data_IF_399358841968
#
_entry.id   IF_399358841968
#
_cell.length_a   1.000
_cell.length_b   1.000
_cell.length_c   1.000
_cell.angle_alpha   90.00
_cell.angle_beta   90.00
_cell.angle_gamma   90.00
#
_symmetry.space_group_name_H-M   'P 1'
#
loop_
_entity.id
_entity.type
_entity.pdbx_description
1 polymer ?
#
# COMPACT_ATOMS: atom_id res chain seq x y z
N UNK A 1 2.65 75.22 -5.52
CA UNK A 1 2.31 74.06 -3.95
C UNK A 1 3.99 73.67 -3.43
N UNK A 2 4.09 73.95 -2.29
CA UNK A 2 5.40 74.20 -1.70
C UNK A 2 6.09 72.77 -1.53
N UNK A 3 7.70 72.25 -2.06
CA UNK A 3 8.22 71.22 -2.02
C UNK A 3 7.75 70.56 -1.28
N UNK A 4 7.71 70.75 0.19
CA UNK A 4 7.31 70.38 1.63
C UNK A 4 6.09 69.83 1.56
N UNK A 5 4.99 70.00 0.38
CA UNK A 5 3.51 69.32 0.77
C UNK A 5 3.68 68.17 -0.28
N UNK A 6 4.40 68.22 -1.26
CA UNK A 6 4.89 67.13 -2.21
C UNK A 6 5.72 65.95 -1.43
N UNK A 7 6.56 66.37 -0.81
CA UNK A 7 7.46 65.14 0.12
C UNK A 7 6.42 64.93 1.24
N UNK A 8 5.74 65.27 1.99
CA UNK A 8 4.49 64.91 2.78
C UNK A 8 3.80 63.96 2.02
N UNK A 9 3.11 64.18 1.02
CA UNK A 9 2.13 63.25 0.33
C UNK A 9 2.90 62.20 -0.08
N UNK A 10 4.30 62.33 -0.41
CA UNK A 10 5.40 61.21 -0.90
C UNK A 10 5.33 60.17 0.35
N UNK A 11 5.46 60.63 1.23
CA UNK A 11 6.06 59.91 2.39
C UNK A 11 4.55 59.46 3.05
N UNK A 12 3.13 59.64 3.03
CA UNK A 12 2.32 59.45 3.18
C UNK A 12 1.55 57.95 2.23
N UNK A 13 1.82 58.41 1.35
CA UNK A 13 1.92 56.79 0.28
C UNK A 13 3.14 55.85 -0.13
N UNK A 14 3.77 56.05 0.53
CA UNK A 14 4.81 55.19 0.81
C UNK A 14 4.93 54.66 1.94
N UNK A 15 4.06 55.34 3.01
CA UNK A 15 3.83 54.47 4.10
C UNK A 15 2.55 53.05 4.47
N UNK A 16 1.47 53.42 3.05
CA UNK A 16 0.68 52.79 2.77
C UNK A 16 0.79 51.59 1.78
N UNK A 17 2.07 51.77 0.96
CA UNK A 17 1.97 50.84 0.20
C UNK A 17 2.81 49.44 0.84
N UNK A 18 3.10 49.74 2.31
CA UNK A 18 4.15 48.27 3.26
C UNK A 18 3.06 48.18 4.25
N UNK A 19 2.13 48.39 4.34
CA UNK A 19 0.85 47.83 5.32
C UNK A 19 -0.14 46.64 4.51
N UNK A 20 0.49 46.64 3.22
CA UNK A 20 -0.46 45.37 2.56
C UNK A 20 -0.08 43.82 2.63
N UNK A 21 0.44 43.61 3.86
CA UNK A 21 1.02 42.58 4.08
C UNK A 21 0.32 42.29 5.40
N UNK A 22 -0.61 41.87 5.13
CA UNK A 22 -1.22 41.42 6.82
C UNK A 22 -0.85 39.74 6.51
N UNK A 23 -0.35 39.21 7.66
CA UNK A 23 0.10 38.12 8.07
C UNK A 23 -1.08 36.94 7.17
N UNK A 24 -1.99 37.05 7.42
CA UNK A 24 -2.89 36.49 6.65
C UNK A 24 -2.88 36.05 5.56
N UNK A 25 -2.24 36.95 4.29
CA UNK A 25 -2.65 36.69 2.97
C UNK A 25 -1.47 34.82 2.72
N UNK A 26 -0.36 34.95 3.14
CA UNK A 26 0.31 33.67 3.54
C UNK A 26 -0.01 33.12 4.06
N UNK A 27 -1.03 32.83 5.26
CA UNK A 27 -1.40 31.62 6.37
C UNK A 27 -2.93 31.45 5.25
N UNK A 28 -3.28 31.61 4.78
CA UNK A 28 -4.75 31.48 3.99
C UNK A 28 -4.18 30.40 2.63
N UNK A 29 -2.77 30.46 2.70
CA UNK A 29 -2.58 29.38 1.36
C UNK A 29 -2.78 28.01 1.69
N UNK A 30 -3.78 27.60 2.59
CA UNK A 30 -3.90 26.24 2.65
C UNK A 30 -5.00 26.44 1.37
N UNK A 31 -5.18 25.65 0.94
CA UNK A 31 -6.19 25.32 -0.53
C UNK A 31 -6.94 24.61 0.51
N UNK A 32 -8.50 24.90 1.10
CA UNK A 32 -9.67 23.81 1.22
C UNK A 32 -9.63 22.77 0.70
N UNK A 33 -9.54 22.81 -0.71
CA UNK A 33 -9.90 21.32 -1.35
C UNK A 33 -7.71 20.36 -1.70
N UNK A 34 -6.88 21.21 -0.36
CA UNK A 34 -5.75 20.48 -0.76
C UNK A 34 -6.12 19.28 0.28
N UNK A 35 -5.77 17.78 -0.13
CA UNK A 35 -5.50 16.85 1.07
C UNK A 35 -4.79 17.18 2.18
N UNK A 36 -4.57 17.79 2.80
CA UNK A 36 -3.85 18.09 3.92
C UNK A 36 -4.35 16.83 4.87
N UNK A 37 -3.27 16.21 5.50
CA UNK A 37 -3.21 15.21 6.63
C UNK A 37 -4.12 15.31 7.53
N UNK A 38 -3.99 16.70 8.00
CA UNK A 38 -5.06 17.46 9.13
C UNK A 38 -6.41 17.59 9.07
N UNK A 39 -6.74 17.50 7.77
CA UNK A 39 -8.35 17.83 7.01
C UNK A 39 -8.47 16.61 6.86
N UNK A 40 -7.64 15.33 6.24
CA UNK A 40 -8.70 14.48 5.55
C UNK A 40 -8.85 13.47 6.45
N UNK A 41 -8.85 13.03 7.55
CA UNK A 41 -9.56 11.55 7.81
C UNK A 41 -10.73 12.39 8.88
N UNK A 42 -11.59 12.54 8.77
CA UNK A 42 -13.12 13.06 9.03
C UNK A 42 -14.29 12.80 8.80
N UNK A 43 -14.62 11.39 8.49
CA UNK A 43 -15.66 10.91 7.61
C UNK A 43 -15.25 9.25 6.76
N UNK A 44 -16.08 8.51 7.05
CA UNK A 44 -16.06 7.03 6.73
C UNK A 44 -15.74 7.09 5.26
N UNK A 45 -16.21 8.28 4.63
CA UNK A 45 -15.70 8.20 3.19
C UNK A 45 -14.07 8.08 2.97
N UNK A 46 -13.75 9.41 4.19
CA UNK A 46 -12.30 9.55 4.01
C UNK A 46 -11.43 7.81 4.36
N UNK A 47 -12.12 7.53 5.27
CA UNK A 47 -11.48 6.25 5.78
C UNK A 47 -11.45 5.13 4.47
N UNK A 48 -12.36 4.68 2.97
CA UNK A 48 -12.29 3.90 2.13
C UNK A 48 -11.53 4.72 1.34
N UNK A 49 -10.94 6.25 1.05
CA UNK A 49 -10.26 6.71 0.32
C UNK A 49 -8.75 6.33 0.89
N UNK A 50 -8.36 6.09 2.00
CA UNK A 50 -7.23 6.04 2.31
C UNK A 50 -6.59 4.57 2.11
N UNK A 51 -7.83 3.55 2.27
CA UNK A 51 -7.49 2.22 2.27
C UNK A 51 -7.86 2.30 0.83
N UNK A 52 -8.22 2.72 0.15
CA UNK A 52 -7.66 2.64 -1.63
C UNK A 52 -6.72 2.54 -1.69
N UNK A 53 -6.59 3.93 -1.21
CA UNK A 53 -4.70 4.55 -1.80
C UNK A 53 -3.74 2.59 -1.00
N UNK A 54 -4.02 2.65 -0.40
CA UNK A 54 -2.78 1.17 0.32
C UNK A 54 -3.54 -0.03 -0.51
N UNK A 55 -4.64 -0.12 -1.13
CA UNK A 55 -4.92 -1.17 -2.16
C UNK A 55 -4.13 -0.66 -3.20
N UNK A 56 -3.84 0.59 -3.48
CA UNK A 56 -3.39 1.03 -5.21
C UNK A 56 -1.82 0.17 -5.03
N UNK A 57 -0.99 0.03 -3.65
CA UNK A 57 -0.33 -0.56 -3.84
C UNK A 57 0.16 -2.16 -4.44
N UNK A 58 -1.08 -2.77 -4.31
CA UNK A 58 -0.81 -3.46 -5.44
C UNK A 58 -0.60 -3.74 -7.09
N UNK A 59 -1.17 -2.65 -7.15
CA UNK A 59 -0.68 -1.94 -8.78
C UNK A 59 0.87 -1.01 -9.42
N UNK A 60 1.03 -1.70 -9.85
CA UNK A 60 2.25 -1.10 -10.59
C UNK A 60 2.28 0.16 -11.22
N UNK A 61 2.40 1.20 -10.69
CA UNK A 61 2.44 2.33 -10.66
C UNK A 61 2.84 3.53 -11.75
N UNK A 62 3.99 2.57 -12.20
CA UNK A 62 5.31 3.14 -13.17
C UNK A 62 5.12 3.39 -14.45
N UNK A 63 5.07 4.97 -15.03
CA UNK A 63 4.34 4.52 -16.45
C UNK A 63 5.16 3.89 -17.64
N UNK A 64 6.27 2.88 -17.29
CA UNK A 64 6.90 2.06 -18.37
C UNK A 64 7.37 0.91 -18.14
N UNK A 65 6.91 0.53 -16.32
CA UNK A 65 6.70 -1.01 -16.10
C UNK A 65 5.54 -1.32 -15.84
N UNK A 66 5.65 -2.34 -17.30
CA UNK A 66 4.16 -2.96 -17.41
C UNK A 66 4.28 -3.96 -16.10
N UNK A 67 2.78 -4.21 -15.57
CA UNK A 67 2.39 -5.04 -14.18
C UNK A 67 3.30 -6.52 -13.82
N UNK A 68 3.05 -6.91 -15.56
CA UNK A 68 4.45 -8.03 -15.18
C UNK A 68 5.77 -7.78 -15.16
N UNK A 69 6.27 -6.91 -15.01
CA UNK A 69 7.54 -6.60 -14.38
C UNK A 69 7.90 -6.45 -12.91
N UNK A 70 6.66 -6.21 -11.93
CA UNK A 70 7.40 -6.57 -10.72
C UNK A 70 6.83 -7.52 -9.99
N UNK A 71 5.87 -8.63 -10.70
CA UNK A 71 5.55 -9.72 -10.15
C UNK A 71 6.16 -10.64 -10.95
N UNK A 72 6.45 -11.06 -12.56
CA UNK A 72 6.85 -11.55 -13.44
C UNK A 72 8.13 -12.05 -13.04
N UNK A 73 8.38 -10.45 -13.69
CA UNK A 73 10.30 -10.78 -13.53
C UNK A 73 10.81 -10.88 -12.45
N UNK A 74 10.30 -10.47 -11.46
CA UNK A 74 11.61 -10.35 -10.21
C UNK A 74 10.96 -12.15 -9.55
N UNK A 75 9.51 -12.63 -9.88
CA UNK A 75 9.52 -14.08 -9.11
C UNK A 75 10.03 -14.66 -10.20
N UNK A 76 9.76 -14.67 -11.24
CA UNK A 76 9.77 -16.00 -11.96
C UNK A 76 11.29 -16.14 -12.86
N UNK A 77 11.69 -14.86 -12.94
CA UNK A 77 12.88 -14.98 -14.31
C UNK A 77 14.04 -15.36 -13.37
N UNK A 78 14.26 -15.59 -11.75
CA UNK A 78 15.35 -16.01 -10.79
C UNK A 78 14.87 -17.96 -11.02
N UNK A 79 13.96 -18.63 -11.96
CA UNK A 79 13.64 -19.84 -11.85
C UNK A 79 13.93 -20.41 -13.13
N UNK A 80 14.12 -21.25 -13.23
CA UNK A 80 14.30 -22.41 -14.56
C UNK A 80 12.84 -22.55 -15.25
N UNK A 81 11.95 -21.85 -14.79
CA UNK A 81 10.54 -21.72 -15.50
C UNK A 81 10.26 -20.67 -16.76
N UNK A 82 10.93 -19.85 -16.70
CA UNK A 82 11.17 -18.74 -17.79
C UNK A 82 12.43 -18.16 -18.17
N UNK A 83 12.80 -17.83 -19.66
CA UNK A 83 13.41 -17.53 -19.95
C UNK A 83 13.89 -15.68 -20.46
N UNK A 84 14.54 -15.14 -20.19
CA UNK A 84 14.96 -14.05 -20.29
C UNK A 84 14.76 -13.41 -21.75
N UNK A 85 14.54 -11.80 -21.91
CA UNK A 85 14.98 -11.21 -23.13
C UNK A 85 16.46 -10.75 -22.99
N UNK A 86 17.32 -11.15 -23.73
CA UNK A 86 18.53 -10.75 -23.80
C UNK A 86 18.92 -9.02 -23.97
N UNK A 87 18.03 -8.35 -24.80
CA UNK A 87 17.68 -7.03 -25.12
C UNK A 87 17.04 -6.10 -24.12
N UNK A 88 16.92 -6.48 -22.74
CA UNK A 88 16.49 -5.94 -21.75
C UNK A 88 17.41 -6.67 -20.71
N UNK A 89 18.96 -5.78 -20.45
CA UNK A 89 19.63 -5.93 -19.13
C UNK A 89 19.39 -5.85 -18.13
N UNK A 90 18.31 -5.52 -17.22
CA UNK A 90 18.10 -5.61 -16.19
C UNK A 90 17.40 -6.81 -15.87
N UNK A 91 16.29 -7.60 -16.70
CA UNK A 91 15.61 -8.96 -16.40
C UNK A 91 17.21 -10.03 -16.56
N UNK A 92 17.77 -9.82 -17.56
CA UNK A 92 19.19 -10.72 -17.39
C UNK A 92 19.19 -10.38 -16.67
N UNK A 93 20.27 -9.07 -15.69
CA UNK A 93 20.77 -9.74 -14.36
C UNK A 93 20.37 -9.97 -14.11
N UNK A 94 19.10 -10.34 -13.34
CA UNK A 94 18.33 -11.18 -12.39
C UNK A 94 17.65 -12.69 -13.25
N UNK A 95 17.66 -12.80 -14.02
CA UNK A 95 18.08 -14.30 -14.25
C UNK A 95 19.38 -14.96 -14.11
N UNK A 96 20.38 -14.26 -14.34
CA UNK A 96 21.48 -15.25 -13.95
C UNK A 96 22.34 -14.44 -12.80
N UNK A 97 21.46 -13.87 -11.67
CA UNK A 97 22.16 -14.04 -10.49
C UNK A 97 22.98 -12.86 -10.62
N UNK A 98 22.89 -11.99 -11.22
CA UNK A 98 23.94 -10.72 -11.14
C UNK A 98 24.07 -9.40 -11.30
N UNK A 99 22.91 -8.88 -10.35
CA UNK A 99 22.08 -7.83 -10.37
C UNK A 99 23.59 -6.90 -9.60
N UNK A 100 23.25 -5.75 -10.27
CA UNK A 100 23.66 -4.27 -9.93
C UNK A 100 22.85 -3.81 -8.62
N UNK A 101 23.30 -3.03 -8.14
CA UNK A 101 22.99 -1.82 -7.42
C UNK A 101 21.73 -0.67 -7.91
N UNK A 102 22.53 -0.98 -9.10
CA UNK A 102 22.03 0.23 -9.62
C UNK A 102 20.57 -0.31 -11.05
N UNK A 103 20.35 -2.00 -10.75
CA UNK A 103 18.84 -2.33 -11.44
C UNK A 103 18.04 -1.68 -10.90
N UNK A 104 17.35 -1.19 -11.94
CA UNK A 104 16.10 -0.43 -11.32
C UNK A 104 14.16 -1.25 -10.68
N UNK A 105 14.93 -2.24 -11.44
CA UNK A 105 14.02 -3.45 -11.14
C UNK A 105 13.68 -3.97 -9.78
N UNK A 106 14.32 -4.49 -9.33
CA UNK A 106 14.26 -4.49 -7.54
C UNK A 106 14.65 -3.53 -6.93
N UNK A 107 14.92 -2.00 -7.29
CA UNK A 107 14.81 -0.34 -6.93
C UNK A 107 13.56 -0.28 -6.86
N UNK A 108 12.62 -0.83 -7.75
CA UNK A 108 11.32 -0.14 -8.14
C UNK A 108 10.32 -0.87 -7.16
N UNK A 109 10.55 -2.27 -7.13
CA UNK A 109 9.54 -2.89 -6.21
C UNK A 109 10.17 -3.00 -4.82
N UNK A 110 11.14 -2.33 -4.19
CA UNK A 110 11.99 -1.73 -3.12
C UNK A 110 10.67 -0.60 -2.98
N UNK A 111 11.03 0.94 -3.33
CA UNK A 111 10.24 2.06 -3.17
C UNK A 111 8.83 1.44 -3.07
N UNK A 112 8.69 1.21 -4.07
CA UNK A 112 6.91 1.04 -4.32
C UNK A 112 6.26 0.54 -3.08
N UNK A 113 7.20 -0.98 -1.97
CA UNK A 113 6.62 -1.66 -1.37
C UNK A 113 6.15 -0.90 -0.14
N UNK A 114 7.54 0.00 -0.12
CA UNK A 114 7.68 1.01 1.01
C UNK A 114 6.32 1.59 0.98
N UNK A 115 6.41 3.01 0.30
CA UNK A 115 5.53 3.52 -0.03
C UNK A 115 4.25 3.24 -0.16
N UNK A 116 3.59 1.91 -0.06
CA UNK A 116 2.77 1.07 -0.11
C UNK A 116 2.48 0.92 1.47
N UNK A 117 3.87 0.43 2.18
CA UNK A 117 3.68 0.39 3.90
C UNK A 117 3.38 1.84 4.06
N UNK A 118 3.58 2.90 3.76
CA UNK A 118 3.15 4.15 4.48
C UNK A 118 2.09 4.30 4.48
N UNK A 119 1.25 3.70 3.05
CA UNK A 119 0.00 4.05 2.68
C UNK A 119 -0.88 3.25 3.96
N UNK A 120 -0.48 2.33 4.11
CA UNK A 120 -0.95 1.30 5.33
C UNK A 120 -0.92 1.94 6.91
N UNK A 121 0.36 2.09 7.26
CA UNK A 121 0.28 2.91 8.39
C UNK A 121 -0.34 4.44 8.56
N UNK A 122 -0.55 5.44 7.58
CA UNK A 122 -1.51 5.96 7.87
C UNK A 122 -2.92 5.81 7.91
N UNK A 123 -3.16 4.47 6.93
CA UNK A 123 -4.66 4.41 7.65
C UNK A 123 -4.89 3.63 9.17
N UNK A 124 -3.73 2.66 9.47
CA UNK A 124 -3.76 2.54 11.07
C UNK A 124 -3.57 3.61 11.85
N UNK A 125 -2.84 4.69 11.89
CA UNK A 125 -2.68 5.98 12.90
C UNK A 125 -3.92 6.68 12.94
N UNK A 126 -4.41 6.99 11.97
CA UNK A 126 -5.59 8.13 11.45
C UNK A 126 -7.19 7.16 11.57
N UNK A 127 -7.27 6.01 10.98
CA UNK A 127 -8.47 5.57 11.29
C UNK A 127 -9.33 5.56 12.46
N UNK A 128 -8.82 5.08 13.63
CA UNK A 128 -9.24 5.05 14.64
C UNK A 128 -9.72 6.38 15.46
N UNK A 129 -9.49 7.54 15.08
CA UNK A 129 -9.36 8.91 15.52
C UNK A 129 -10.57 9.58 14.59
N UNK A 130 -11.14 8.82 13.63
CA UNK A 130 -12.32 9.61 13.27
C UNK A 130 -13.57 9.13 13.74
N UNK A 131 -13.97 10.24 13.60
CA UNK A 131 -15.70 10.26 14.73
C UNK A 131 -16.09 9.12 14.00
N UNK A 132 -16.66 8.49 14.64
CA UNK A 132 -17.81 7.49 14.35
C UNK A 132 -19.70 7.87 15.16
N UNK A 133 -19.60 8.77 16.01
CA UNK A 133 -20.58 9.24 16.69
C UNK A 133 -21.64 8.27 16.82
N UNK A 134 -21.30 7.51 18.02
CA UNK A 134 -21.48 5.78 17.84
C UNK A 134 -22.65 5.56 17.31
N UNK A 135 -22.49 5.58 15.90
CA UNK A 135 -22.88 4.54 14.65
C UNK A 135 -21.68 3.53 14.63
N UNK A 136 -22.62 2.52 14.83
CA UNK A 136 -22.28 0.53 14.96
C UNK A 136 -21.78 0.81 13.28
N UNK A 137 -22.08 1.19 12.19
CA UNK A 137 -22.03 0.86 11.25
C UNK A 137 -20.76 1.54 10.60
N UNK A 138 -20.34 2.54 11.34
CA UNK A 138 -18.96 3.44 10.92
C UNK A 138 -18.07 2.72 11.60
N UNK A 139 -18.74 2.30 12.96
CA UNK A 139 -17.70 1.33 14.20
C UNK A 139 -16.92 0.52 13.20
N UNK A 140 -18.21 -0.51 12.80
CA UNK A 140 -17.92 -1.60 12.03
C UNK A 140 -16.97 -1.88 10.58
N UNK A 141 -17.00 -0.44 10.02
CA UNK A 141 -16.34 -0.06 8.67
C UNK A 141 -14.66 0.27 9.31
N UNK A 142 -14.60 0.75 10.44
CA UNK A 142 -13.29 1.29 10.89
C UNK A 142 -12.64 0.05 11.27
N UNK A 143 -12.96 -1.01 11.84
CA UNK A 143 -12.73 -2.39 12.10
C UNK A 143 -12.28 -3.29 11.22
N UNK A 144 -12.99 -2.81 10.16
CA UNK A 144 -12.61 -3.99 9.07
C UNK A 144 -11.61 -2.80 7.94
N UNK A 145 -11.15 -2.17 8.40
CA UNK A 145 -10.75 -1.43 7.22
C UNK A 145 -8.92 -0.90 7.76
N UNK A 146 -9.16 -1.80 9.30
CA UNK A 146 -7.93 -1.51 9.93
C UNK A 146 -7.28 -2.95 9.95
N UNK A 147 -8.26 -3.65 9.91
CA UNK A 147 -7.95 -5.28 9.66
C UNK A 147 -7.29 -5.52 8.19
N UNK A 148 -8.15 -4.96 7.09
CA UNK A 148 -7.30 -5.18 5.37
C UNK A 148 -6.24 -4.22 5.35
N UNK A 149 -6.03 -2.94 6.40
CA UNK A 149 -4.46 -2.41 6.30
C UNK A 149 -3.88 -3.03 6.37
N UNK A 150 -3.67 -3.75 7.94
CA UNK A 150 -3.03 -4.71 8.33
C UNK A 150 -2.25 -5.92 7.33
N UNK A 151 -3.93 -6.83 6.90
CA UNK A 151 -3.06 -7.20 5.96
C UNK A 151 -2.55 -7.10 4.71
N UNK A 152 -2.90 -5.43 4.04
CA UNK A 152 -2.15 -5.20 3.06
C UNK A 152 -0.41 -4.51 3.59
N UNK A 153 -0.46 -4.22 4.89
CA UNK A 153 0.51 -3.71 5.16
C UNK A 153 1.59 -5.30 5.82
N UNK A 154 0.99 -6.64 5.96
CA UNK A 154 1.63 -7.12 6.42
C UNK A 154 2.08 -8.04 4.99
N UNK A 155 1.09 -7.93 3.88
CA UNK A 155 1.80 -8.30 2.83
C UNK A 155 2.41 -8.15 1.86
N UNK A 156 2.97 -6.65 2.18
CA UNK A 156 4.30 -5.92 1.65
C UNK A 156 5.14 -5.86 2.06
N UNK A 157 5.42 -6.17 3.53
CA UNK A 157 6.44 -7.18 4.23
C UNK A 157 6.54 -8.35 4.07
N UNK A 158 5.82 -9.02 3.41
CA UNK A 158 6.14 -10.34 2.65
C UNK A 158 6.49 -10.61 1.69
N UNK A 159 6.43 -9.43 0.36
CA UNK A 159 7.02 -9.56 -0.85
C UNK A 159 8.39 -8.93 -0.16
N UNK A 160 8.51 -7.87 0.92
CA UNK A 160 10.18 -7.57 0.97
C UNK A 160 10.74 -8.62 1.33
N UNK A 161 10.51 -9.27 2.52
CA UNK A 161 10.99 -10.67 2.94
C UNK A 161 11.34 -11.48 1.75
N UNK A 162 10.59 -11.67 0.81
CA UNK A 162 10.99 -13.18 0.12
C UNK A 162 11.95 -12.67 -0.45
N UNK A 163 11.55 -11.33 -1.45
CA UNK A 163 12.58 -10.79 -2.17
C UNK A 163 14.33 -9.95 -1.70
N UNK A 164 14.31 -9.66 -0.25
CA UNK A 164 15.40 -8.95 0.04
C UNK A 164 15.57 -9.25 1.25
N UNK A 165 15.08 -10.91 1.79
CA UNK A 165 15.37 -11.05 3.31
C UNK A 165 14.89 -10.50 4.53
N UNK A 166 15.36 -11.39 5.70
CA UNK A 166 14.73 -10.75 7.00
C UNK A 166 14.80 -9.79 7.75
N UNK A 167 16.00 -8.99 7.24
CA UNK A 167 17.01 -7.77 8.09
C UNK A 167 16.88 -6.77 7.49
N UNK A 168 15.45 -6.46 7.42
CA UNK A 168 15.03 -4.80 6.88
C UNK A 168 14.55 -3.81 8.12
N UNK A 169 14.86 -2.41 6.83
CA UNK A 169 14.22 -1.86 7.95
C UNK A 169 12.51 -1.56 8.17
N UNK A 170 12.04 -1.22 9.35
CA UNK A 170 10.57 -1.53 9.65
C UNK A 170 9.81 -0.64 9.82
N UNK A 171 8.88 0.25 9.10
CA UNK A 171 7.80 1.12 10.08
C UNK A 171 6.64 0.93 10.07
N UNK A 172 6.53 0.96 11.58
CA UNK A 172 5.19 0.34 11.97
C UNK A 172 3.74 1.66 12.15
N UNK A 173 4.36 3.23 11.71
CA UNK A 173 3.47 4.44 11.83
C UNK A 173 3.67 5.13 10.76
N UNK A 174 2.92 6.01 10.47
CA UNK A 174 3.24 6.85 9.69
C UNK A 174 4.19 8.07 9.82
N UNK A 175 4.89 8.32 8.39
CA UNK A 175 6.39 8.87 8.49
C UNK A 175 6.23 10.29 8.81
N UNK A 176 6.06 11.01 9.66
CA UNK A 176 6.30 12.81 10.01
C UNK A 176 7.37 13.50 9.38
N UNK A 177 7.69 13.01 8.40
CA UNK A 177 8.96 13.61 7.49
C UNK A 177 10.43 13.86 8.22
N UNK A 178 11.10 14.07 9.47
CA UNK A 178 12.20 13.97 10.36
C UNK A 178 12.94 13.03 9.50
N UNK A 179 14.04 13.66 9.33
CA UNK A 179 15.77 12.87 8.59
C UNK A 179 15.79 11.43 9.14
N UNK A 180 15.64 11.17 10.21
CA UNK A 180 16.23 10.24 11.12
C UNK A 180 15.07 9.43 10.96
N UNK A 181 13.57 9.43 10.57
CA UNK A 181 13.02 8.47 10.18
C UNK A 181 13.19 7.71 9.29
N UNK A 182 13.43 8.66 8.22
CA UNK A 182 13.52 7.70 6.79
C UNK A 182 14.79 6.81 6.49
N UNK A 183 15.77 6.41 7.75
CA UNK A 183 16.41 5.48 7.74
C UNK A 183 17.18 4.94 9.22
N UNK A 184 16.03 4.49 9.56
CA UNK A 184 15.86 3.14 10.74
C UNK A 184 16.87 2.15 10.16
N UNK A 185 17.36 2.10 11.31
CA UNK A 185 18.67 0.75 11.43
C UNK A 185 17.66 -0.47 11.01
N UNK A 186 18.18 -1.99 10.19
CA UNK A 186 17.62 -2.85 9.99
C UNK A 186 17.39 -3.80 11.25
N UNK A 187 16.05 -4.21 11.00
CA UNK A 187 15.38 -5.00 12.52
C UNK A 187 16.49 -6.03 12.30
N UNK A 188 16.55 -6.95 14.03
CA UNK A 188 16.92 -7.50 14.75
C UNK A 188 16.24 -8.94 14.04
N UNK A 189 16.95 -10.20 13.74
CA UNK A 189 16.74 -11.56 13.45
C UNK A 189 15.30 -12.19 13.63
N UNK A 190 14.56 -12.27 13.39
CA UNK A 190 13.03 -12.68 13.50
C UNK A 190 12.03 -11.71 14.00
N UNK A 191 12.31 -10.37 14.01
CA UNK A 191 11.75 -9.35 14.51
C UNK A 191 10.46 -9.32 13.22
N UNK A 192 10.84 -9.24 11.67
CA UNK A 192 9.94 -9.38 10.59
C UNK A 192 9.30 -10.71 10.66
N UNK A 193 9.80 -11.35 10.95
CA UNK A 193 8.72 -12.75 11.06
C UNK A 193 7.70 -12.64 11.80
N UNK A 194 8.05 -12.02 13.26
CA UNK A 194 6.89 -12.11 14.49
C UNK A 194 6.05 -11.37 13.33
N UNK A 195 6.28 -9.77 13.14
CA UNK A 195 5.29 -9.29 12.46
C UNK A 195 4.33 -9.76 12.03
N UNK A 196 4.93 -9.94 10.57
CA UNK A 196 4.18 -10.60 9.23
C UNK A 196 3.25 -11.99 9.87
N UNK A 197 3.62 -12.94 10.71
CA UNK A 197 2.71 -13.52 11.74
C UNK A 197 1.71 -13.00 12.19
N UNK A 198 1.99 -11.92 13.33
CA UNK A 198 1.01 -11.52 14.46
C UNK A 198 0.03 -10.69 12.88
N UNK A 199 0.44 -9.82 12.21
CA UNK A 199 -0.66 -9.10 11.09
C UNK A 199 -1.41 -9.26 10.72
N UNK A 200 -1.28 -11.00 10.26
CA UNK A 200 -1.83 -11.81 9.30
C UNK A 200 -2.42 -12.60 10.38
N UNK A 201 -2.56 -13.48 10.97
CA UNK A 201 -3.13 -13.80 12.04
C UNK A 201 -4.10 -13.18 13.11
N UNK A 202 -3.68 -11.90 13.67
CA UNK A 202 -4.54 -10.79 13.99
C UNK A 202 -5.84 -9.92 13.02
N UNK A 203 -5.59 -9.86 12.09
CA UNK A 203 -6.59 -9.05 10.94
C UNK A 203 -7.91 -10.12 10.48
N UNK A 204 -7.53 -11.56 10.38
CA UNK A 204 -8.85 -12.28 9.97
C UNK A 204 -9.71 -12.32 11.28
N UNK A 205 -9.89 -11.61 12.44
CA UNK A 205 -11.12 -11.66 13.29
C UNK A 205 -11.86 -10.84 12.86
N UNK A 206 -11.52 -9.27 12.25
CA UNK A 206 -12.24 -8.47 12.16
C UNK A 206 -12.80 -8.30 10.13
N UNK A 207 -11.84 -9.21 9.49
CA UNK A 207 -12.23 -9.93 8.02
C UNK A 207 -13.56 -10.24 7.87
N UNK A 208 -14.32 -10.07 6.72
CA UNK A 208 -15.39 -10.33 6.65
C UNK A 208 -15.10 -12.16 5.77
N UNK A 209 -15.75 -12.67 5.89
CA UNK A 209 -16.26 -13.80 4.84
C UNK A 209 -16.06 -14.09 3.55
N UNK A 210 -17.02 -12.93 3.15
CA UNK A 210 -17.57 -12.37 1.97
C UNK A 210 -18.01 -11.23 1.81
N UNK A 211 -17.43 -10.24 0.76
CA UNK A 211 -17.50 -9.19 0.40
C UNK A 211 -19.07 -8.97 -0.58
N UNK A 212 -19.90 -8.19 -0.18
CA UNK A 212 -20.86 -7.59 -1.31
C UNK A 212 -20.15 -7.96 -2.70
N UNK A 213 -20.86 -8.06 -3.94
CA UNK A 213 -20.72 -7.63 -5.37
C UNK A 213 -19.98 -6.13 -5.53
N UNK A 214 -20.57 -5.51 -5.22
CA UNK A 214 -19.71 -4.08 -5.53
C UNK A 214 -18.39 -3.98 -4.63
N UNK A 215 -18.28 -4.79 -4.04
CA UNK A 215 -16.83 -4.79 -2.77
C UNK A 215 -16.21 -5.85 -2.93
N UNK A 216 -16.63 -6.80 -4.07
CA UNK A 216 -15.92 -7.45 -4.78
C UNK A 216 -14.35 -7.59 -5.03
N UNK A 217 -13.33 -8.75 -4.64
CA UNK A 217 -11.86 -8.22 -4.60
C UNK A 217 -10.95 -8.03 -3.54
N UNK A 218 -11.73 -7.28 -2.48
CA UNK A 218 -11.56 -6.92 -1.63
C UNK A 218 -11.06 -8.09 -0.14
N UNK A 219 -9.72 -8.01 0.43
CA UNK A 219 -9.54 -9.30 1.62
C UNK A 219 -10.60 -9.88 2.21
N UNK A 220 -10.50 -11.00 2.18
CA UNK A 220 -11.55 -11.90 3.66
C UNK A 220 -10.93 -12.60 4.18
N UNK A 221 -11.05 -12.75 5.85
CA UNK A 221 -10.53 -13.63 6.47
C UNK A 221 -9.96 -15.04 5.60
N UNK A 222 -10.69 -15.47 4.64
CA UNK A 222 -9.82 -17.08 4.27
C UNK A 222 -8.72 -16.17 2.98
N UNK A 223 -8.60 -15.11 2.32
CA UNK A 223 -7.20 -14.47 1.81
C UNK A 223 -6.38 -14.38 2.69
N UNK A 224 -6.56 -13.98 4.16
CA UNK A 224 -5.49 -13.75 4.81
C UNK A 224 -5.00 -15.04 5.62
N UNK A 225 -6.02 -16.13 5.24
CA UNK A 225 -5.29 -17.63 6.55
C UNK A 225 -4.32 -18.06 5.11
N UNK A 226 -5.09 -18.00 3.80
CA UNK A 226 -4.42 -18.56 2.65
C UNK A 226 -2.83 -17.91 2.34
N UNK A 227 -2.64 -16.13 2.83
CA UNK A 227 -1.48 -15.48 2.83
C UNK A 227 -0.57 -16.18 3.91
N UNK A 228 -0.92 -16.26 5.41
CA UNK A 228 -0.37 -17.02 5.73
C UNK A 228 0.21 -18.33 5.66
N UNK A 229 -0.53 -19.02 5.22
CA UNK A 229 -0.65 -20.87 5.37
C UNK A 229 0.46 -20.61 4.12
N UNK A 230 1.09 -19.80 3.33
CA UNK A 230 1.94 -19.78 1.79
C UNK A 230 3.37 -19.17 3.03
N UNK A 231 2.75 -18.39 3.92
CA UNK A 231 4.27 -17.63 4.65
C UNK A 231 4.68 -19.12 5.04
N UNK A 232 3.68 -19.68 6.31
CA UNK A 232 4.29 -20.65 6.97
C UNK A 232 4.82 -21.86 6.03
N UNK A 233 4.89 -22.01 4.94
CA UNK A 233 5.53 -22.88 3.79
C UNK A 233 6.54 -22.28 3.35
N UNK A 234 6.79 -20.97 3.48
CA UNK A 234 7.93 -20.62 2.81
C UNK A 234 8.90 -20.83 4.22
N UNK A 235 8.69 -20.16 5.13
CA UNK A 235 9.15 -20.40 6.36
C UNK A 235 9.80 -21.67 7.24
N UNK A 236 9.16 -22.57 6.42
CA UNK A 236 9.02 -24.55 6.58
C UNK A 236 8.20 -24.76 7.71
N UNK A 237 7.34 -23.83 8.21
CA UNK A 237 6.43 -24.21 9.54
C UNK A 237 5.16 -25.43 8.72
N UNK A 238 5.29 -25.96 8.29
CA UNK A 238 4.37 -27.16 7.87
C UNK A 238 2.96 -27.53 8.22
N UNK A 239 3.13 -27.71 9.90
CA UNK A 239 2.38 -27.82 10.46
C UNK A 239 1.11 -26.59 10.97
N UNK A 240 1.95 -25.68 11.03
CA UNK A 240 0.70 -23.92 10.72
C UNK A 240 0.36 -24.19 9.68
N UNK A 241 1.51 -24.34 8.58
CA UNK A 241 0.88 -24.02 7.25
C UNK A 241 -0.90 -24.86 6.73
N UNK A 242 -0.56 -26.38 7.22
CA UNK A 242 -1.59 -26.79 7.07
C UNK A 242 -2.94 -26.16 7.93
N UNK A 243 -2.76 -25.98 9.05
CA UNK A 243 -3.71 -24.89 9.65
C UNK A 243 -4.70 -23.98 9.04
N UNK A 244 -3.69 -23.34 8.67
CA UNK A 244 -4.54 -22.14 7.97
C UNK A 244 -4.91 -22.41 6.80
N UNK A 245 -4.15 -23.33 6.11
CA UNK A 245 -4.83 -24.08 4.68
C UNK A 245 -6.42 -24.55 4.93
N UNK A 246 -6.55 -25.59 5.96
CA UNK A 246 -7.74 -25.90 6.35
C UNK A 246 -8.67 -25.20 6.24
N UNK A 247 -8.65 -23.58 7.11
CA UNK A 247 -9.45 -22.68 7.41
C UNK A 247 -10.12 -22.51 5.84
N UNK A 248 -9.35 -22.51 4.81
CA UNK A 248 -9.95 -22.17 3.78
C UNK A 248 -10.63 -23.21 2.93
N UNK A 249 -10.17 -24.39 3.23
CA UNK A 249 -10.57 -25.79 2.91
C UNK A 249 -12.04 -25.81 3.63
N UNK A 250 -12.02 -25.95 4.44
CA UNK A 250 -13.22 -26.16 4.86
C UNK A 250 -14.79 -25.25 5.13
N UNK A 251 -13.97 -23.65 4.82
CA UNK A 251 -15.21 -23.00 4.26
C UNK A 251 -16.03 -23.42 3.09
N UNK A 252 -15.64 -24.35 2.17
CA UNK A 252 -16.11 -24.86 0.93
C UNK A 252 -16.87 -23.18 0.17
N UNK A 253 -15.98 -22.42 0.51
CA UNK A 253 -16.25 -20.79 -0.48
C UNK A 253 -15.61 -21.13 -2.00
N UNK A 254 -14.38 -21.71 -1.41
CA UNK A 254 -13.55 -22.29 -2.69
C UNK A 254 -13.48 -23.58 -3.52
N UNK A 255 -13.26 -23.94 -4.46
CA UNK A 255 -13.11 -25.27 -5.40
C UNK A 255 -12.22 -24.98 -6.75
N UNK A 256 -11.25 -26.16 -6.60
CA UNK A 256 -10.96 -25.87 -8.05
C UNK A 256 -11.96 -26.26 -8.74
N UNK A 257 -11.28 -25.72 -10.00
CA UNK A 257 -11.99 -25.93 -11.63
C UNK A 257 -11.60 -27.33 -12.10
N UNK A 258 -12.25 -28.23 -12.20
CA UNK A 258 -12.53 -29.45 -12.94
C UNK A 258 -12.05 -29.34 -14.33
N UNK A 259 -12.36 -28.56 -14.64
CA UNK A 259 -10.81 -28.20 -16.34
C UNK A 259 -10.64 -27.08 -16.35
N UNK A 260 -9.56 -26.98 -16.52
CA UNK A 260 -8.37 -25.58 -16.78
C UNK A 260 -8.98 -24.72 -17.70
N UNK A 261 -9.63 -25.60 -18.70
CA UNK A 261 -10.26 -24.90 -20.16
C UNK A 261 -11.37 -23.98 -19.94
N UNK A 262 -11.94 -24.37 -18.59
CA UNK A 262 -13.12 -23.05 -18.23
C UNK A 262 -12.64 -22.19 -17.27
N UNK A 263 -11.19 -22.29 -17.05
CA UNK A 263 -11.19 -20.70 -16.39
C UNK A 263 -11.08 -19.05 -16.91
N UNK A 264 -11.42 -19.44 -17.52
CA UNK A 264 -12.12 -17.95 -18.75
C UNK A 264 -13.22 -17.92 -18.96
N UNK A 265 -14.51 -18.73 -18.24
CA UNK A 265 -15.60 -18.57 -18.44
C UNK A 265 -16.03 -17.31 -18.09
N UNK A 266 -15.43 -16.49 -17.00
CA UNK A 266 -15.89 -15.73 -16.96
C UNK A 266 -15.41 -13.96 -18.29
N UNK A 267 -15.17 -14.46 -19.41
CA UNK A 267 -15.34 -13.96 -20.54
C UNK A 267 -15.83 -14.73 -21.95
N UNK A 268 -16.98 -14.86 -21.66
CA UNK A 268 -17.78 -15.66 -23.22
C UNK A 268 -17.92 -14.70 -24.00
N UNK A 269 -17.50 -13.59 -23.91
CA UNK A 269 -18.25 -12.55 -25.14
C UNK A 269 -16.90 -12.12 -26.08
N UNK A 270 -15.63 -12.45 -25.73
CA UNK A 270 -14.51 -12.09 -26.64
C UNK A 270 -14.34 -13.22 -27.46
N UNK A 271 -14.80 -14.45 -27.18
CA UNK A 271 -14.80 -15.56 -28.14
C UNK A 271 -15.64 -15.97 -29.41
N UNK A 272 -17.13 -14.98 -29.37
CA UNK A 272 -17.76 -15.08 -29.87
C UNK A 272 -18.29 -13.57 -30.95
N UNK A 273 -16.89 -13.21 -30.84
CA UNK A 273 -17.03 -12.12 -32.15
C UNK A 273 -15.91 -12.26 -32.93
N UNK A 274 -15.13 -13.23 -33.07
CA UNK A 274 -14.40 -14.23 -34.21
C UNK A 274 -14.73 -15.05 -34.93
N UNK A 275 -16.59 -15.50 -34.77
CA UNK A 275 -16.25 -16.25 -35.91
C UNK A 275 -17.30 -15.86 -37.23
#
# INVERSE_FOLDING_TARGET
MKLKNILLCASVLGGLALSSCTGNFLDEDRNPNSLDPENFWKSESDILKGLTAAYAGLQPTIEWAQPFERYIVIDNYRSDELDYRPDVTAWMELAMYNNESTNYVPNDEWTNLYTSINYCNQCLDNIPNVPDNDDEGIKQTKATSIAEARFLRAFYYYRLFINFGERLPMFEHELEGTEEEFYPPQVEAGRLKTFIETELSECQANLPEKWNTNMAGRVTKYTAAALLGKYYMFIGEKAKAKTEFWKVIDSHRYELMENLSLIHISEPTRHAQIS
#
